data_IF_442237110808
#
_entry.id   IF_442237110808
#
_cell.length_a   1.000
_cell.length_b   1.000
_cell.length_c   1.000
_cell.angle_alpha   90.00
_cell.angle_beta   90.00
_cell.angle_gamma   90.00
#
_symmetry.space_group_name_H-M   'P 1'
#
loop_
_entity.id
_entity.type
_entity.pdbx_description
1 polymer ?
#
# COMPACT_ATOMS: atom_id res chain seq x y z
N UNK A 1 4.54 7.11 -16.28
CA UNK A 1 3.65 5.94 -16.00
C UNK A 1 3.15 6.58 -15.13
N UNK A 2 2.90 7.05 -14.08
CA UNK A 2 1.95 6.92 -12.65
C UNK A 2 0.34 7.24 -13.02
N UNK A 3 0.65 8.94 -14.01
CA UNK A 3 -0.46 9.50 -14.09
C UNK A 3 -1.27 8.16 -15.25
N UNK A 4 -0.96 7.17 -16.19
CA UNK A 4 -1.28 6.65 -17.33
C UNK A 4 -1.90 5.51 -16.65
N UNK A 5 -1.20 4.86 -15.42
CA UNK A 5 -1.65 3.11 -14.67
C UNK A 5 -2.88 3.82 -13.96
N UNK A 6 -3.39 5.34 -13.44
CA UNK A 6 -3.88 5.77 -12.61
C UNK A 6 -5.29 6.24 -13.17
N UNK A 7 -5.27 6.58 -15.00
CA UNK A 7 -5.83 7.05 -15.89
C UNK A 7 -6.68 5.96 -16.55
N UNK A 8 -6.35 4.83 -16.90
CA UNK A 8 -6.88 3.79 -17.37
C UNK A 8 -7.39 2.34 -16.66
N UNK A 9 -8.62 2.44 -16.95
CA UNK A 9 -9.61 1.55 -16.33
C UNK A 9 -8.55 0.21 -16.32
N UNK A 10 -9.16 -0.55 -15.27
CA UNK A 10 -8.39 -1.95 -15.07
C UNK A 10 -8.43 -2.74 -16.36
N UNK A 11 -10.13 -2.82 -16.29
CA UNK A 11 -10.71 -3.52 -17.16
C UNK A 11 -9.84 -3.41 -18.73
N UNK A 12 -9.05 -2.13 -18.84
CA UNK A 12 -9.04 -2.04 -20.33
C UNK A 12 -7.27 -2.79 -20.04
N UNK A 13 -6.92 -1.88 -19.12
CA UNK A 13 -5.44 -2.76 -19.29
C UNK A 13 -5.12 -4.41 -19.13
N UNK A 14 -6.06 -4.81 -18.81
CA UNK A 14 -6.73 -6.81 -19.00
C UNK A 14 -6.25 -6.95 -20.03
N UNK A 15 -7.55 -6.52 -20.93
CA UNK A 15 -7.88 -6.80 -22.07
C UNK A 15 -6.38 -6.59 -23.35
N UNK A 16 -6.26 -5.34 -23.09
CA UNK A 16 -5.07 -5.04 -23.73
C UNK A 16 -3.58 -6.23 -23.29
N UNK A 17 -3.29 -6.77 -22.52
CA UNK A 17 -2.49 -7.54 -21.80
C UNK A 17 -2.81 -9.00 -22.46
N UNK A 18 -4.35 -9.47 -22.42
CA UNK A 18 -4.28 -10.68 -22.42
C UNK A 18 -4.55 -10.50 -24.37
N UNK A 19 -5.20 -9.71 -24.88
CA UNK A 19 -4.93 -10.06 -26.33
C UNK A 19 -3.54 -9.60 -27.07
N UNK A 20 -2.21 -9.00 -26.06
CA UNK A 20 -1.37 -8.96 -27.28
C UNK A 20 -0.13 -10.12 -27.60
N UNK A 21 -0.75 -11.13 -26.98
CA UNK A 21 -0.39 -12.55 -27.39
C UNK A 21 -1.06 -12.50 -29.36
N UNK A 22 -1.81 -11.69 -29.74
CA UNK A 22 -2.71 -11.58 -30.95
C UNK A 22 -1.60 -11.01 -31.96
N UNK A 23 -1.09 -9.75 -31.29
CA UNK A 23 -0.47 -8.81 -31.89
C UNK A 23 1.43 -9.47 -32.41
N UNK A 24 1.56 -10.16 -31.03
CA UNK A 24 2.90 -10.82 -31.49
C UNK A 24 2.42 -12.26 -30.87
N UNK A 25 3.62 -13.12 -31.54
CA UNK A 25 3.10 -14.19 -32.13
C UNK A 25 4.21 -15.06 -30.50
N UNK A 26 5.40 -14.42 -30.78
CA UNK A 26 6.60 -14.27 -29.88
C UNK A 26 7.21 -13.26 -29.05
N UNK A 27 7.67 -13.19 -27.82
CA UNK A 27 8.43 -12.20 -26.96
C UNK A 27 9.58 -12.33 -26.88
N UNK A 28 10.42 -11.85 -28.24
CA UNK A 28 12.01 -12.26 -28.19
C UNK A 28 12.63 -10.82 -26.95
N UNK A 29 12.89 -11.32 -25.88
CA UNK A 29 13.33 -10.57 -25.24
C UNK A 29 15.06 -10.80 -26.16
N UNK A 30 15.17 -8.93 -26.73
CA UNK A 30 16.70 -8.62 -27.43
C UNK A 30 17.06 -7.25 -27.12
N UNK A 31 17.89 -6.69 -27.81
CA UNK A 31 17.98 -5.31 -28.12
C UNK A 31 17.02 -5.38 -29.23
N UNK A 32 16.13 -4.12 -28.82
CA UNK A 32 15.09 -3.69 -29.96
C UNK A 32 15.93 -3.41 -31.60
N UNK A 33 15.28 -3.36 -32.68
CA UNK A 33 16.53 -2.44 -33.92
C UNK A 33 17.01 -3.95 -33.88
N UNK A 34 17.82 -4.64 -33.16
CA UNK A 34 18.99 -5.17 -33.40
C UNK A 34 18.34 -6.87 -33.73
N UNK A 35 19.55 -7.70 -34.51
CA UNK A 35 19.06 -8.99 -34.75
C UNK A 35 19.45 -9.91 -33.63
N UNK A 36 19.82 -9.27 -32.45
CA UNK A 36 19.92 -10.50 -31.44
C UNK A 36 19.15 -10.16 -30.46
N UNK A 37 18.60 -11.56 -30.34
CA UNK A 37 17.56 -12.02 -29.50
C UNK A 37 18.49 -13.03 -28.37
N UNK A 38 18.43 -12.74 -27.05
CA UNK A 38 18.63 -13.51 -26.13
C UNK A 38 18.07 -14.64 -25.73
N UNK A 39 16.65 -14.72 -25.76
CA UNK A 39 15.59 -15.93 -25.73
C UNK A 39 14.13 -15.42 -26.94
N UNK A 40 14.01 -16.34 -26.92
CA UNK A 40 11.98 -16.42 -27.47
C UNK A 40 11.57 -17.07 -26.87
N UNK A 41 9.98 -16.32 -26.11
CA UNK A 41 9.05 -17.24 -25.53
C UNK A 41 8.08 -16.62 -26.48
N UNK A 42 7.15 -18.13 -26.46
CA UNK A 42 5.52 -17.57 -27.07
C UNK A 42 5.01 -16.95 -26.31
N UNK A 43 4.63 -15.28 -26.92
CA UNK A 43 3.33 -14.90 -26.42
C UNK A 43 2.37 -15.17 -25.44
N UNK A 44 1.86 -16.63 -25.44
CA UNK A 44 0.92 -17.07 -25.28
C UNK A 44 1.23 -18.01 -24.09
N UNK A 45 2.66 -18.19 -23.57
CA UNK A 45 3.34 -19.27 -22.45
C UNK A 45 3.19 -18.27 -21.52
N UNK A 46 3.80 -16.93 -21.72
CA UNK A 46 3.82 -16.16 -20.88
C UNK A 46 2.68 -15.86 -20.29
N UNK A 47 2.06 -15.13 -21.52
CA UNK A 47 0.55 -14.38 -20.67
C UNK A 47 -0.70 -14.79 -20.95
N UNK A 48 -0.33 -16.36 -20.47
CA UNK A 48 -1.70 -16.89 -20.16
C UNK A 48 -2.10 -15.95 -19.21
N UNK A 49 -3.80 -16.57 -19.00
CA UNK A 49 -4.80 -15.82 -18.18
C UNK A 49 -4.39 -15.25 -16.91
N UNK A 50 -4.03 -16.24 -16.05
CA UNK A 50 -3.19 -16.40 -14.19
C UNK A 50 -2.28 -14.87 -14.76
N UNK A 51 -1.08 -15.23 -15.49
CA UNK A 51 0.22 -14.22 -15.46
C UNK A 51 -0.12 -12.74 -16.12
N UNK A 52 -1.20 -12.88 -17.14
CA UNK A 52 -1.53 -11.47 -17.43
C UNK A 52 -2.48 -10.95 -16.51
N UNK A 53 -3.21 -11.17 -15.39
CA UNK A 53 -4.27 -11.31 -14.46
C UNK A 53 -3.40 -10.40 -13.48
N UNK A 54 -1.97 -11.04 -13.30
CA UNK A 54 -0.99 -10.84 -12.07
C UNK A 54 -0.31 -9.22 -12.42
N UNK A 55 0.26 -9.49 -13.68
CA UNK A 55 0.82 -8.41 -14.65
C UNK A 55 -0.35 -6.82 -14.58
N UNK A 56 -1.26 -7.23 -14.66
CA UNK A 56 -2.36 -6.36 -15.14
C UNK A 56 -2.68 -5.89 -13.94
N UNK A 57 -3.14 -6.46 -12.79
CA UNK A 57 -3.11 -5.96 -11.47
C UNK A 57 -2.02 -5.59 -10.40
N UNK A 58 -0.96 -6.12 -10.84
CA UNK A 58 0.66 -5.08 -10.28
C UNK A 58 0.79 -4.05 -10.79
N UNK A 59 0.45 -3.92 -12.15
CA UNK A 59 0.65 -2.63 -12.73
C UNK A 59 0.25 -1.26 -12.33
N UNK A 60 -1.31 -2.05 -12.34
CA UNK A 60 -2.25 -0.88 -12.18
C UNK A 60 -2.18 -0.66 -9.88
N UNK A 61 -1.94 -1.66 -9.66
CA UNK A 61 -1.95 -1.48 -8.19
C UNK A 61 -0.43 -0.63 -7.76
N UNK A 62 0.53 -1.00 -8.20
CA UNK A 62 1.99 -0.32 -8.13
C UNK A 62 1.65 1.47 -8.28
N UNK A 63 1.01 1.86 -9.50
CA UNK A 63 0.87 3.15 -9.37
C UNK A 63 0.36 3.83 -8.29
N UNK A 64 -0.69 3.07 -7.90
CA UNK A 64 -1.65 3.39 -6.48
C UNK A 64 -0.82 3.83 -5.23
N UNK A 65 -0.08 1.95 -4.99
CA UNK A 65 0.91 1.59 -3.85
C UNK A 65 2.07 3.30 -3.61
N UNK A 66 3.27 3.90 -5.03
CA UNK A 66 3.77 4.53 -4.78
C UNK A 66 3.45 6.06 -4.71
N UNK A 67 1.86 6.03 -5.50
CA UNK A 67 1.61 7.55 -4.52
C UNK A 67 1.27 7.75 -3.19
N UNK A 68 0.51 6.38 -2.20
CA UNK A 68 0.88 6.10 -1.02
C UNK A 68 1.89 6.38 -0.90
N UNK A 69 2.59 5.62 -0.82
CA UNK A 69 4.42 5.70 -0.31
C UNK A 69 4.82 7.47 -0.75
N UNK A 70 4.90 7.76 -1.78
CA UNK A 70 5.08 9.14 -1.91
C UNK A 70 4.58 10.48 -0.66
N UNK A 71 3.30 10.57 -0.57
CA UNK A 71 2.45 11.05 0.49
C UNK A 71 2.91 10.98 1.77
N UNK A 72 3.25 10.00 1.96
CA UNK A 72 3.88 9.37 3.20
C UNK A 72 4.82 10.01 3.72
N UNK A 73 6.10 9.71 2.96
CA UNK A 73 7.21 10.63 2.73
C UNK A 73 7.05 11.84 2.82
N UNK A 74 6.18 12.42 1.99
CA UNK A 74 6.23 14.14 1.98
C UNK A 74 5.30 14.44 3.47
N UNK A 75 4.56 13.71 3.55
CA UNK A 75 3.74 13.84 4.96
C UNK A 75 4.62 14.27 6.21
N UNK A 76 6.18 13.46 6.13
CA UNK A 76 6.79 13.53 7.13
C UNK A 76 7.72 14.76 7.38
N UNK A 77 7.34 15.43 8.81
CA UNK A 77 8.13 16.78 9.10
C UNK A 77 9.71 17.03 8.51
N UNK A 78 9.49 18.07 7.58
CA UNK A 78 10.96 18.02 6.92
C UNK A 78 12.16 19.40 7.91
N UNK A 79 11.17 19.34 8.98
CA UNK A 79 12.43 19.80 10.16
C UNK A 79 13.01 18.78 10.92
N UNK A 80 12.83 17.44 11.08
CA UNK A 80 13.78 16.47 11.72
C UNK A 80 14.84 15.92 10.33
N UNK A 81 14.77 16.27 9.00
CA UNK A 81 15.51 16.04 8.31
C UNK A 81 16.73 16.88 8.27
N UNK A 82 16.49 18.55 8.22
CA UNK A 82 17.62 19.49 8.46
C UNK A 82 18.37 19.27 10.10
N UNK A 83 17.57 18.67 10.82
CA UNK A 83 17.65 19.19 12.33
C UNK A 83 18.42 17.36 12.22
N UNK A 84 18.61 16.42 11.74
CA UNK A 84 19.37 14.90 12.11
C UNK A 84 20.62 15.43 11.02
N UNK A 85 20.31 16.35 9.67
CA UNK A 85 21.74 16.97 9.07
C UNK A 85 22.28 17.78 9.77
N UNK A 86 22.05 18.59 10.74
CA UNK A 86 22.69 19.48 11.85
C UNK A 86 23.34 18.47 12.94
N UNK A 87 23.00 17.82 13.02
CA UNK A 87 24.03 16.73 13.98
C UNK A 87 24.61 15.49 12.86
N UNK A 88 24.58 15.91 11.84
CA UNK A 88 26.16 15.04 11.24
C UNK A 88 25.48 13.56 11.04
N UNK A 89 24.37 13.24 10.67
CA UNK A 89 23.85 12.09 10.50
C UNK A 89 23.95 11.81 9.19
N UNK A 90 24.60 9.98 9.02
CA UNK A 90 24.42 10.33 7.80
C UNK A 90 23.02 10.18 6.81
N UNK A 91 23.09 10.12 5.58
CA UNK A 91 21.60 10.00 5.08
C UNK A 91 20.77 8.65 5.30
N UNK A 92 21.59 7.37 4.83
CA UNK A 92 20.57 6.32 4.94
C UNK A 92 20.12 6.01 6.99
N UNK A 93 21.11 6.53 7.49
CA UNK A 93 20.62 5.89 9.07
C UNK A 93 19.51 7.33 9.21
N UNK A 94 19.47 8.70 8.66
CA UNK A 94 18.48 9.60 8.75
C UNK A 94 17.27 9.08 8.08
N UNK A 95 17.28 8.60 6.92
CA UNK A 95 15.99 8.07 6.33
C UNK A 95 15.10 6.94 7.25
N UNK A 96 16.09 5.89 7.69
CA UNK A 96 15.99 4.66 7.87
C UNK A 96 15.15 4.40 9.42
N UNK A 97 16.21 5.54 10.20
CA UNK A 97 15.62 5.31 11.68
C UNK A 97 14.70 6.45 11.92
N UNK A 98 14.75 7.67 11.65
CA UNK A 98 13.89 8.67 11.51
C UNK A 98 12.67 8.96 10.65
N UNK A 99 12.96 8.97 9.34
CA UNK A 99 11.62 9.43 8.38
C UNK A 99 11.07 8.26 8.16
N UNK A 100 11.60 6.81 7.87
CA UNK A 100 10.65 5.71 7.31
C UNK A 100 9.91 5.16 8.63
N UNK A 101 10.64 5.34 9.96
CA UNK A 101 8.94 4.72 11.00
C UNK A 101 8.08 5.75 10.97
N UNK A 102 7.73 7.09 10.33
CA UNK A 102 7.36 8.44 10.82
C UNK A 102 6.19 8.17 9.39
N UNK A 103 6.47 8.18 8.09
CA UNK A 103 6.28 7.78 6.81
C UNK A 103 5.44 6.37 7.14
N UNK A 104 5.51 5.15 7.71
CA UNK A 104 5.22 4.25 7.28
C UNK A 104 3.67 4.45 8.28
N UNK A 105 3.70 5.16 9.29
CA UNK A 105 2.37 5.58 10.05
C UNK A 105 1.67 6.11 9.52
N UNK A 106 1.71 6.29 8.39
CA UNK A 106 0.67 7.27 6.99
C UNK A 106 0.74 6.07 6.02
N UNK A 107 1.60 5.54 5.70
CA UNK A 107 1.26 4.80 4.92
C UNK A 107 0.50 3.57 5.12
N UNK A 108 1.25 2.24 6.01
CA UNK A 108 0.14 0.92 6.40
C UNK A 108 -1.51 1.05 6.38
N UNK A 109 -1.95 2.07 6.81
CA UNK A 109 -3.58 2.17 6.88
C UNK A 109 -3.90 2.41 5.61
N UNK A 110 -3.68 3.14 4.95
CA UNK A 110 -3.86 3.67 3.50
C UNK A 110 -3.84 2.29 2.85
N UNK A 111 -2.52 2.19 2.90
CA UNK A 111 -2.08 0.50 2.04
C UNK A 111 -2.86 -0.94 2.64
N UNK A 112 -2.94 -0.70 3.76
CA UNK A 112 -4.37 -1.88 4.02
C UNK A 112 -5.70 -1.48 3.13
N UNK A 113 -6.06 -0.18 3.17
CA UNK A 113 -7.47 0.13 2.53
C UNK A 113 -7.12 -0.41 1.03
N UNK A 114 -6.03 -0.33 0.61
CA UNK A 114 -5.69 -0.59 -0.96
C UNK A 114 -5.90 -2.15 -1.28
N UNK A 115 -5.14 -2.92 0.01
CA UNK A 115 -5.04 -4.77 -0.38
C UNK A 115 -6.83 -4.62 0.04
N UNK A 116 -7.32 -4.13 0.46
CA UNK A 116 -8.99 -4.39 0.38
C UNK A 116 -9.61 -3.98 -0.92
N UNK A 117 -9.21 -3.05 -1.27
CA UNK A 117 -9.45 -2.33 -2.42
C UNK A 117 -9.44 -3.40 -3.82
N UNK A 118 -8.06 -4.51 -3.49
CA UNK A 118 -7.71 -5.12 -4.79
C UNK A 118 -8.48 -6.40 -4.41
N UNK A 119 -8.59 -6.80 -3.27
CA UNK A 119 -9.46 -8.35 -3.30
C UNK A 119 -11.26 -7.99 -3.68
N UNK A 120 -11.65 -6.60 -3.66
CA UNK A 120 -12.66 -6.27 -4.34
C UNK A 120 -12.71 -6.32 -6.02
N UNK A 121 -11.16 -5.66 -6.66
CA UNK A 121 -10.99 -5.12 -7.56
C UNK A 121 -10.41 -6.93 -8.45
N UNK A 122 -9.62 -7.27 -8.08
CA UNK A 122 -9.83 -8.91 -8.59
C UNK A 122 -10.96 -9.39 -9.33
N UNK A 123 -12.45 -9.41 -8.88
CA UNK A 123 -13.47 -9.35 -9.41
C UNK A 123 -13.38 -9.07 -11.31
N UNK A 124 -12.80 -7.64 -11.16
CA UNK A 124 -12.43 -7.70 -12.78
C UNK A 124 -11.57 -8.43 -13.89
N UNK A 125 -10.62 -9.73 -13.12
CA UNK A 125 -10.14 -10.87 -13.99
C UNK A 125 -11.21 -11.59 -14.36
N UNK A 126 -12.96 -11.51 -14.56
CA UNK A 126 -13.75 -12.31 -14.83
C UNK A 126 -13.10 -12.33 -16.55
N UNK A 127 -13.33 -11.22 -16.95
CA UNK A 127 -13.14 -10.65 -18.14
C UNK A 127 -11.87 -11.45 -18.83
N UNK A 128 -10.98 -11.86 -18.27
CA UNK A 128 -9.83 -12.90 -18.71
C UNK A 128 -10.52 -14.38 -18.79
N UNK A 129 -11.78 -15.10 -18.39
CA UNK A 129 -12.67 -15.77 -18.45
C UNK A 129 -11.39 -16.89 -17.58
N UNK A 130 -11.04 -16.40 -16.41
CA UNK A 130 -10.11 -16.77 -15.47
C UNK A 130 -11.26 -17.27 -14.41
N UNK A 131 -11.59 -18.48 -13.46
CA UNK A 131 -12.16 -19.33 -12.52
C UNK A 131 -11.70 -18.33 -11.17
N UNK A 132 -12.36 -17.24 -11.14
CA UNK A 132 -12.75 -16.53 -9.70
C UNK A 132 -14.04 -16.73 -9.19
N UNK A 133 -14.32 -16.05 -8.05
CA UNK A 133 -15.96 -16.17 -7.53
C UNK A 133 -16.73 -15.47 -8.40
N UNK A 134 -16.67 -14.32 -9.10
CA UNK A 134 -17.59 -13.62 -10.01
C UNK A 134 -17.56 -14.22 -11.20
N UNK A 135 -16.57 -14.83 -11.78
CA UNK A 135 -16.57 -15.39 -13.36
C UNK A 135 -17.81 -16.77 -12.30
N UNK A 136 -17.71 -18.05 -11.75
CA UNK A 136 -17.65 -18.54 -11.26
C UNK A 136 -19.64 -18.39 -11.01
N UNK A 137 -19.96 -17.30 -10.71
CA UNK A 137 -20.84 -17.57 -10.21
C UNK A 137 -22.30 -16.94 -11.60
N UNK A 138 -21.18 -15.90 -12.41
CA UNK A 138 -21.55 -15.74 -14.03
C UNK A 138 -21.78 -17.05 -14.80
N UNK A 139 -20.84 -18.16 -14.50
CA UNK A 139 -21.03 -19.50 -14.93
C UNK A 139 -22.41 -20.25 -14.83
N UNK A 140 -22.69 -20.16 -13.64
CA UNK A 140 -23.91 -20.80 -13.24
C UNK A 140 -25.29 -20.20 -13.20
N UNK A 141 -24.96 -18.67 -12.84
CA UNK A 141 -26.23 -18.08 -13.37
C UNK A 141 -26.76 -18.63 -15.18
N UNK A 142 -25.81 -18.32 -15.35
CA UNK A 142 -25.99 -18.55 -17.03
C UNK A 142 -26.32 -19.67 -17.33
N UNK A 143 -26.18 -20.55 -16.30
CA UNK A 143 -26.59 -22.06 -16.99
C UNK A 143 -28.12 -22.45 -16.35
N UNK A 144 -28.96 -21.63 -15.37
CA UNK A 144 -29.86 -21.84 -14.10
C UNK A 144 -30.47 -20.92 -14.35
N UNK A 145 -30.49 -19.99 -15.15
CA UNK A 145 -30.78 -18.39 -15.51
C UNK A 145 -31.37 -17.44 -14.16
N UNK A 146 -31.00 -18.24 -12.81
CA UNK A 146 -31.21 -17.49 -11.64
C UNK A 146 -30.49 -16.68 -11.13
N UNK A 147 -30.20 -15.30 -11.89
CA UNK A 147 -29.25 -13.98 -12.20
C UNK A 147 -29.46 -13.44 -10.94
N UNK A 148 -30.69 -13.29 -9.99
CA UNK A 148 -31.00 -12.57 -8.90
C UNK A 148 -30.86 -13.28 -8.13
N UNK A 149 -30.87 -14.46 -7.52
CA UNK A 149 -30.51 -15.13 -6.52
C UNK A 149 -28.84 -15.61 -6.33
N UNK A 150 -28.53 -15.77 -7.28
CA UNK A 150 -26.56 -16.08 -7.37
C UNK A 150 -25.90 -15.14 -6.92
N UNK A 151 -26.21 -13.84 -7.14
CA UNK A 151 -25.81 -12.18 -7.04
C UNK A 151 -25.66 -11.95 -5.68
N UNK A 152 -27.23 -12.21 -5.32
CA UNK A 152 -26.86 -12.24 -3.67
C UNK A 152 -26.07 -12.99 -2.97
N UNK A 153 -25.98 -14.49 -3.76
CA UNK A 153 -24.83 -15.38 -3.08
C UNK A 153 -23.68 -15.01 -3.40
N UNK A 154 -23.34 -14.47 -4.12
CA UNK A 154 -22.31 -13.40 -4.34
C UNK A 154 -21.57 -12.25 -3.54
N UNK A 155 -22.35 -11.60 -3.65
CA UNK A 155 -22.40 -10.48 -2.50
C UNK A 155 -22.12 -10.53 -0.85
N UNK A 156 -22.72 -12.49 -0.37
CA UNK A 156 -22.46 -12.46 0.68
C UNK A 156 -21.19 -13.20 0.58
N UNK A 157 -20.58 -14.05 -0.55
CA UNK A 157 -19.21 -13.88 -0.51
C UNK A 157 -18.11 -12.33 -0.23
N UNK A 158 -18.45 -11.93 -0.95
CA UNK A 158 -17.77 -11.08 -0.95
C UNK A 158 -17.55 -9.80 0.48
N UNK A 159 -18.89 -10.07 0.91
CA UNK A 159 -18.88 -9.73 1.97
C UNK A 159 -18.12 -10.23 3.50
N UNK A 160 -18.12 -11.29 3.03
CA UNK A 160 -17.54 -12.66 3.78
C UNK A 160 -16.15 -12.28 3.89
N UNK A 161 -15.26 -12.15 2.76
CA UNK A 161 -13.78 -11.84 2.59
C UNK A 161 -13.66 -10.61 3.44
N UNK A 162 -14.56 -9.52 2.21
CA UNK A 162 -14.01 -8.15 2.81
C UNK A 162 -14.30 -7.81 4.49
N UNK A 163 -15.32 -8.59 5.25
CA UNK A 163 -14.88 -8.60 6.48
C UNK A 163 -13.79 -9.19 6.75
N UNK A 164 -13.47 -10.25 6.40
CA UNK A 164 -12.05 -11.33 7.27
C UNK A 164 -10.68 -10.17 7.30
N UNK A 165 -10.94 -9.64 6.14
CA UNK A 165 -9.39 -8.74 5.63
C UNK A 165 -9.65 -7.34 6.54
N UNK A 166 -11.03 -7.04 6.46
CA UNK A 166 -11.42 -5.90 7.56
C UNK A 166 -10.53 -6.15 9.01
N UNK A 167 -11.45 -7.15 9.45
CA UNK A 167 -10.85 -7.52 10.80
C UNK A 167 -9.06 -7.88 10.89
N UNK A 168 -8.95 -8.66 9.91
CA UNK A 168 -6.98 -8.76 9.70
C UNK A 168 -6.56 -6.88 9.90
N UNK A 169 -7.01 -6.03 9.33
CA UNK A 169 -6.48 -4.47 9.26
C UNK A 169 -6.69 -4.06 10.42
N UNK A 170 -7.81 -4.05 11.05
CA UNK A 170 -8.19 -3.74 12.23
C UNK A 170 -7.51 -4.21 13.44
N UNK A 171 -6.59 -5.46 13.69
CA UNK A 171 -5.70 -6.01 14.42
C UNK A 171 -4.69 -5.55 14.39
N UNK A 172 -4.04 -5.31 13.18
CA UNK A 172 -2.60 -4.67 12.70
C UNK A 172 -2.81 -3.34 12.73
N UNK A 173 -3.71 -2.51 12.62
CA UNK A 173 -3.95 -0.66 12.84
C UNK A 173 -4.19 -1.22 14.51
N UNK A 174 -4.71 -1.74 15.52
CA UNK A 174 -4.53 -1.78 16.71
C UNK A 174 -2.95 -2.37 17.54
N UNK A 175 -2.53 -2.91 16.40
CA UNK A 175 -0.77 -3.21 17.07
C UNK A 175 0.15 -1.74 16.74
N UNK A 176 -0.62 -1.18 15.62
CA UNK A 176 0.72 0.10 15.48
C UNK A 176 0.00 1.63 16.51
N UNK A 177 -1.58 1.47 16.51
CA UNK A 177 -1.94 2.66 17.53
C UNK A 177 -1.37 2.41 19.14
N UNK A 178 -1.21 1.41 19.23
CA UNK A 178 -0.52 1.28 21.02
C UNK A 178 0.83 1.32 20.62
N UNK A 179 1.78 1.73 19.47
CA UNK A 179 2.82 2.16 19.82
C UNK A 179 3.14 3.60 19.78
N UNK A 180 2.38 4.20 18.70
CA UNK A 180 1.73 6.19 18.93
C UNK A 180 1.48 6.32 20.31
N UNK A 181 0.53 5.49 21.72
CA UNK A 181 0.07 5.92 22.43
C UNK A 181 1.77 6.23 23.74
N UNK A 182 2.16 4.85 23.51
CA UNK A 182 3.60 4.65 23.64
C UNK A 182 4.60 5.78 24.23
N UNK A 183 4.66 6.26 22.81
CA UNK A 183 5.94 7.29 22.47
C UNK A 183 4.85 9.08 22.65
N UNK A 184 3.70 9.26 23.05
CA UNK A 184 3.10 10.36 23.00
C UNK A 184 3.35 10.45 24.82
N UNK A 185 2.91 9.47 25.38
CA UNK A 185 2.61 9.15 27.20
C UNK A 185 4.36 9.62 27.26
N UNK A 186 5.25 9.16 26.56
CA UNK A 186 7.17 9.26 27.06
C UNK A 186 7.27 10.33 26.91
N UNK A 187 7.21 11.25 25.72
CA UNK A 187 6.91 12.49 25.39
C UNK A 187 6.59 14.02 26.48
N UNK A 188 5.29 13.52 26.55
CA UNK A 188 4.46 13.82 27.69
C UNK A 188 5.08 14.10 28.96
N UNK A 189 5.45 13.02 29.70
CA UNK A 189 6.80 12.69 30.75
C UNK A 189 7.88 13.72 30.60
N UNK A 190 8.37 13.57 29.65
CA UNK A 190 9.34 14.22 29.45
C UNK A 190 9.70 15.87 29.90
N UNK A 191 8.68 16.26 29.13
CA UNK A 191 8.29 18.00 28.69
C UNK A 191 7.85 18.33 30.69
N UNK A 192 7.06 17.46 31.25
CA UNK A 192 6.53 17.39 32.34
C UNK A 192 7.53 17.93 33.59
N UNK A 193 8.77 17.09 33.18
CA UNK A 193 9.96 16.93 34.17
C UNK A 193 10.91 17.98 33.65
N UNK A 194 11.39 17.64 32.93
CA UNK A 194 11.98 19.73 32.44
C UNK A 194 11.17 20.57 33.45
N UNK A 195 9.81 21.52 33.24
CA UNK A 195 9.05 21.86 33.66
C UNK A 195 9.41 22.49 35.26
N UNK A 196 9.37 21.01 36.01
CA UNK A 196 9.82 20.89 37.17
C UNK A 196 10.91 21.18 37.89
N UNK A 197 12.01 21.49 36.82
CA UNK A 197 13.47 21.48 37.14
C UNK A 197 13.02 23.09 37.16
N UNK A 198 13.55 23.77 36.07
CA UNK A 198 13.17 24.81 35.86
C UNK A 198 12.11 26.04 36.89
N UNK A 199 11.27 25.79 37.91
CA UNK A 199 10.60 26.50 38.32
C UNK A 199 10.41 25.84 40.52
N UNK A 200 12.12 25.22 40.60
CA UNK A 200 12.28 25.18 41.75
C UNK A 200 12.73 26.81 42.26
N UNK A 201 11.91 27.29 42.81
CA UNK A 201 12.85 28.59 43.64
C UNK A 201 14.26 28.46 44.06
N UNK A 202 15.28 29.81 43.64
CA UNK A 202 16.57 29.72 43.74
C UNK A 202 15.84 29.42 46.02
N UNK A 203 16.25 29.01 47.08
CA UNK A 203 16.29 28.76 48.13
C UNK A 203 17.06 30.24 48.41
N UNK A 204 16.25 31.62 48.83
CA UNK A 204 17.23 32.72 49.36
C UNK A 204 17.74 32.45 50.14
N UNK A 205 19.12 32.70 50.42
CA UNK A 205 19.63 32.19 52.02
C UNK A 205 19.67 33.45 53.19
N UNK A 206 18.51 33.16 53.80
CA UNK A 206 18.06 33.50 55.01
C UNK A 206 18.90 34.13 56.17
N UNK A 207 19.95 35.16 55.40
CA UNK A 207 21.09 35.62 55.99
C UNK A 207 20.46 36.95 57.31
N UNK A 208 19.98 36.50 58.24
CA UNK A 208 20.10 37.06 59.84
C UNK A 208 19.92 38.75 59.86
N UNK A 209 19.22 39.02 60.11
CA UNK A 209 18.86 40.49 60.70
C UNK A 209 19.73 40.17 62.24
N UNK A 210 20.87 40.45 62.44
CA UNK A 210 21.55 41.06 64.31
C UNK A 210 22.35 42.37 63.67
N UNK A 211 21.82 42.93 64.47
CA UNK A 211 22.82 44.38 64.88
C UNK A 211 23.19 45.43 64.42
#
# INVERSE_FOLDING_TARGET
YMWLSRTLPLIVVLIILYNLSYLYDTLSLGVPFTGITWGSFETINVLGQFSTAIVGLTLVQSAYTAEIIRGGFLGADHGQYEAAAALGLPAWRRTVRIILPQALRTILPSGFNEIISLAKGTAMVYVLAMPELFYTIQMIYNRTQEVIPLLMVGAVWYLVITTVLSAIQHVIERGLARSERRSAVTQNRAASRSRSVTTSPAQEPVHASLS
#
